data_IF_372724515973
#
_entry.id   IF_372724515973
#
_cell.length_a   1.000
_cell.length_b   1.000
_cell.length_c   1.000
_cell.angle_alpha   90.00
_cell.angle_beta   90.00
_cell.angle_gamma   90.00
#
_symmetry.space_group_name_H-M   'P 1'
#
loop_
_entity.id
_entity.type
_entity.pdbx_description
1 polymer ?
#
# COMPACT_ATOMS: atom_id res chain seq x y z
N UNK A 1 17.79 49.13 -23.34
CA UNK A 1 16.79 49.54 -23.57
C UNK A 1 15.75 48.29 -23.55
N UNK A 2 14.33 48.19 -22.92
CA UNK A 2 14.08 48.39 -21.43
C UNK A 2 13.12 47.10 -20.64
N UNK A 3 12.91 47.44 -19.64
CA UNK A 3 12.38 46.51 -18.68
C UNK A 3 11.04 46.83 -19.04
N UNK A 4 10.00 45.82 -18.67
CA UNK A 4 9.01 46.19 -17.95
C UNK A 4 8.15 44.81 -18.24
N UNK A 5 8.11 44.11 -17.09
CA UNK A 5 7.09 44.20 -15.69
C UNK A 5 5.73 44.59 -16.10
N UNK A 6 4.51 43.96 -16.05
CA UNK A 6 3.50 43.93 -15.15
C UNK A 6 2.42 42.79 -15.22
N UNK A 7 2.34 41.87 -14.38
CA UNK A 7 1.03 42.28 -12.78
C UNK A 7 -0.11 41.67 -13.47
N UNK A 8 -0.18 40.55 -12.49
CA UNK A 8 -1.25 39.83 -11.77
C UNK A 8 -2.70 40.37 -12.25
N UNK A 9 -3.79 39.74 -12.52
CA UNK A 9 -5.20 39.69 -11.69
C UNK A 9 -5.11 38.54 -11.73
N UNK A 10 -5.18 37.65 -10.71
CA UNK A 10 -5.71 37.63 -9.12
C UNK A 10 -7.79 37.34 -9.71
N UNK A 11 -8.02 36.22 -9.77
CA UNK A 11 -9.67 35.64 -9.32
C UNK A 11 -9.74 35.22 -8.47
N UNK A 12 -9.70 35.37 -7.14
CA UNK A 12 -10.46 35.16 -6.17
C UNK A 12 -11.63 34.55 -6.26
N UNK A 13 -11.97 33.72 -5.58
CA UNK A 13 -13.51 33.41 -5.06
C UNK A 13 -13.26 32.22 -4.80
N UNK A 14 -12.88 31.91 -3.43
CA UNK A 14 -13.65 32.17 -2.21
C UNK A 14 -15.14 31.00 -2.48
N UNK A 15 -14.15 29.70 -1.68
CA UNK A 15 -15.25 28.93 -1.03
C UNK A 15 -14.43 28.61 0.38
N UNK A 16 -15.53 29.12 1.44
CA UNK A 16 -14.73 29.46 2.86
C UNK A 16 -14.87 28.40 3.67
N UNK A 17 -13.63 28.03 4.35
CA UNK A 17 -13.54 27.66 5.95
C UNK A 17 -13.95 26.11 6.18
N UNK A 18 -12.22 25.31 6.25
CA UNK A 18 -12.01 24.97 7.03
C UNK A 18 -10.48 25.17 7.77
N UNK A 19 -10.07 25.85 8.54
CA UNK A 19 -9.20 26.18 9.59
C UNK A 19 -9.43 25.00 10.30
N UNK A 20 -8.36 24.10 10.51
CA UNK A 20 -7.69 23.37 11.33
C UNK A 20 -6.15 23.33 10.80
N UNK A 21 -5.23 24.45 11.40
CA UNK A 21 -4.75 24.60 12.85
C UNK A 21 -3.94 23.36 13.46
N UNK A 22 -3.20 23.32 12.97
CA UNK A 22 -1.85 22.40 14.33
C UNK A 22 -1.86 21.34 14.04
N UNK A 23 -1.00 20.70 13.51
CA UNK A 23 0.43 20.03 14.36
C UNK A 23 0.99 19.58 13.22
N UNK A 24 2.55 19.93 14.50
CA UNK A 24 3.84 19.26 14.38
C UNK A 24 3.99 17.99 13.73
N UNK A 25 4.55 17.38 12.18
CA UNK A 25 4.55 16.02 12.01
C UNK A 25 6.14 16.31 12.53
N UNK A 26 6.41 15.52 13.24
CA UNK A 26 7.73 15.39 14.03
C UNK A 26 8.74 14.95 13.05
N UNK A 27 10.04 15.24 12.98
CA UNK A 27 11.13 14.36 12.45
C UNK A 27 11.20 12.84 12.73
N UNK A 28 10.53 12.39 12.10
CA UNK A 28 10.85 10.45 12.47
C UNK A 28 11.64 9.93 11.27
N UNK A 29 13.15 9.92 11.45
CA UNK A 29 13.77 8.51 11.60
C UNK A 29 12.74 7.26 11.81
N UNK A 30 11.62 6.80 11.07
CA UNK A 30 11.20 6.04 11.40
C UNK A 30 12.00 4.49 10.88
N UNK A 31 12.84 4.04 11.84
CA UNK A 31 12.85 2.67 11.85
C UNK A 31 12.03 2.34 11.50
N UNK A 32 11.94 1.48 10.10
CA UNK A 32 10.63 0.43 9.19
C UNK A 32 10.52 -0.57 10.42
N UNK A 33 9.75 -0.03 11.36
CA UNK A 33 9.09 -1.13 12.04
C UNK A 33 8.11 -1.66 11.18
N UNK A 34 8.65 -3.49 10.77
CA UNK A 34 7.44 -4.17 10.05
C UNK A 34 6.40 -4.19 11.08
N UNK A 35 5.35 -3.63 10.16
CA UNK A 35 4.04 -3.75 10.45
C UNK A 35 3.32 -5.22 10.69
N UNK A 36 3.87 -6.22 11.71
CA UNK A 36 3.11 -7.13 11.53
C UNK A 36 1.56 -7.00 10.82
N UNK A 37 0.70 -5.82 11.50
CA UNK A 37 -0.74 -6.24 11.01
C UNK A 37 -1.16 -5.86 9.54
N UNK A 38 0.17 -5.01 9.02
CA UNK A 38 0.43 -5.02 7.66
C UNK A 38 0.41 -5.91 6.68
N UNK A 39 1.45 -6.68 7.07
CA UNK A 39 1.86 -8.22 6.83
C UNK A 39 0.79 -9.25 6.88
N UNK A 40 -0.07 -8.98 8.04
CA UNK A 40 -0.91 -10.43 8.11
C UNK A 40 -2.59 -9.90 7.36
N UNK A 41 -2.63 -8.29 7.16
CA UNK A 41 -3.36 -7.89 6.11
C UNK A 41 -3.37 -8.48 4.76
N UNK A 42 -1.96 -8.15 4.38
CA UNK A 42 -1.21 -8.61 3.14
C UNK A 42 -1.43 -9.95 2.97
N UNK A 43 -1.22 -11.07 3.78
CA UNK A 43 -1.43 -11.98 3.40
C UNK A 43 -2.89 -12.60 3.20
N UNK A 44 -3.56 -12.34 4.11
CA UNK A 44 -4.99 -12.79 3.96
C UNK A 44 -5.67 -12.46 2.62
N UNK A 45 -5.36 -10.81 1.91
CA UNK A 45 -5.85 -11.00 0.87
C UNK A 45 -5.34 -11.55 -0.13
N UNK A 46 -4.18 -11.64 -0.12
CA UNK A 46 -3.35 -12.70 -1.10
C UNK A 46 -3.71 -14.23 -0.94
N UNK A 47 -4.42 -14.71 0.21
CA UNK A 47 -4.85 -16.21 0.40
C UNK A 47 -6.36 -16.15 -0.08
N UNK A 48 -7.12 -14.92 -0.60
CA UNK A 48 -8.38 -14.91 -1.09
C UNK A 48 -8.31 -14.95 -2.80
N UNK A 49 -7.27 -13.97 -2.94
CA UNK A 49 -7.02 -14.14 -4.76
C UNK A 49 -6.03 -15.15 -5.24
N UNK A 50 -5.48 -15.99 -4.03
CA UNK A 50 -5.13 -17.82 -4.77
C UNK A 50 -6.00 -18.10 -4.74
N UNK A 51 -7.65 -18.52 -3.78
CA UNK A 51 -8.29 -18.89 -3.80
C UNK A 51 -9.31 -18.87 -5.00
N UNK A 52 -9.22 -17.76 -5.48
CA UNK A 52 -9.94 -17.10 -6.57
C UNK A 52 -9.15 -17.60 -8.00
N UNK A 53 -7.77 -17.44 -7.86
CA UNK A 53 -7.04 -18.00 -8.88
C UNK A 53 -6.97 -19.54 -8.82
N UNK A 54 -7.35 -20.73 -7.94
CA UNK A 54 -7.80 -22.41 -7.85
C UNK A 54 -9.23 -22.12 -8.97
N UNK A 55 -10.17 -21.63 -7.53
CA UNK A 55 -11.70 -21.81 -8.17
C UNK A 55 -11.40 -21.09 -10.12
N UNK A 56 -11.08 -20.32 -10.51
CA UNK A 56 -11.08 -20.19 -11.88
C UNK A 56 -10.31 -20.99 -12.80
N UNK A 57 -9.08 -21.95 -12.08
CA UNK A 57 -8.18 -23.18 -12.75
C UNK A 57 -9.06 -24.53 -12.68
N UNK A 58 -10.05 -24.41 -11.65
CA UNK A 58 -10.69 -25.63 -11.97
C UNK A 58 -12.30 -25.36 -12.72
N UNK A 59 -12.78 -24.26 -12.89
CA UNK A 59 -13.65 -23.56 -13.96
C UNK A 59 -13.54 -23.69 -15.72
N UNK A 60 -12.11 -23.17 -15.24
CA UNK A 60 -11.72 -23.21 -17.12
C UNK A 60 -10.59 -23.76 -17.25
N UNK A 61 -10.06 -24.56 -16.34
CA UNK A 61 -9.16 -25.64 -16.98
C UNK A 61 -7.68 -24.70 -18.14
N UNK A 62 -7.38 -23.33 -17.50
CA UNK A 62 -6.72 -22.92 -17.86
C UNK A 62 -4.91 -22.35 -17.27
N UNK A 63 -4.27 -23.22 -17.69
CA UNK A 63 -2.93 -23.42 -17.20
C UNK A 63 -2.18 -21.92 -16.16
N UNK A 64 -2.66 -20.72 -17.02
CA UNK A 64 -2.51 -19.13 -16.24
C UNK A 64 -3.20 -18.96 -15.04
N UNK A 65 -3.96 -19.74 -14.73
CA UNK A 65 -4.74 -19.39 -13.42
C UNK A 65 -4.17 -20.27 -12.60
N UNK A 66 -3.22 -21.48 -12.75
CA UNK A 66 -2.58 -22.34 -12.17
C UNK A 66 -1.68 -21.49 -11.39
N UNK A 67 -0.71 -21.14 -12.73
CA UNK A 67 0.54 -20.36 -12.55
C UNK A 67 0.91 -19.46 -11.41
N UNK A 68 -0.95 -18.42 -11.53
CA UNK A 68 -1.01 -17.16 -10.55
C UNK A 68 -1.30 -18.02 -9.21
N UNK A 69 -2.18 -18.77 -9.02
CA UNK A 69 -2.05 -19.74 -7.67
C UNK A 69 -0.53 -20.30 -6.89
N UNK A 70 0.14 -20.52 -8.01
CA UNK A 70 1.15 -21.00 -7.25
C UNK A 70 2.16 -19.68 -6.82
N UNK A 71 2.27 -18.28 -7.76
CA UNK A 71 3.19 -17.21 -7.65
C UNK A 71 2.44 -16.68 -6.49
N UNK A 72 0.91 -16.38 -6.11
CA UNK A 72 0.69 -15.93 -4.92
C UNK A 72 0.48 -16.92 -3.58
N UNK A 73 0.47 -18.04 -4.14
CA UNK A 73 1.09 -18.92 -2.56
C UNK A 73 3.07 -18.83 -2.66
N UNK A 74 3.59 -18.41 -3.31
CA UNK A 74 4.85 -18.48 -2.93
C UNK A 74 5.53 -17.04 -2.00
N UNK A 75 4.25 -15.82 -2.83
CA UNK A 75 4.15 -14.38 -2.31
C UNK A 75 3.74 -14.52 -0.58
N UNK A 76 2.39 -15.53 -0.59
CA UNK A 76 2.23 -15.88 1.18
C UNK A 76 3.66 -16.39 1.68
N UNK A 77 4.26 -17.66 1.43
CA UNK A 77 5.13 -18.08 1.68
C UNK A 77 6.64 -17.05 2.40
N UNK A 78 6.72 -15.86 1.13
CA UNK A 78 7.77 -15.15 1.68
C UNK A 78 6.84 -14.01 3.02
N UNK A 79 5.78 -13.61 3.01
CA UNK A 79 5.21 -13.09 3.70
C UNK A 79 5.04 -13.73 5.12
N UNK A 80 4.75 -15.09 4.97
CA UNK A 80 5.03 -16.25 6.46
C UNK A 80 6.17 -16.07 7.21
N UNK A 81 7.41 -16.20 6.01
CA UNK A 81 8.94 -15.95 7.06
C UNK A 81 9.14 -14.73 7.37
N UNK A 82 8.47 -13.13 6.83
CA UNK A 82 8.83 -12.08 7.37
C UNK A 82 7.61 -11.88 8.78
N UNK A 83 6.61 -12.40 8.84
CA UNK A 83 5.83 -12.72 10.09
C UNK A 83 6.33 -13.39 10.65
N UNK A 84 7.26 -14.65 10.80
CA UNK A 84 8.19 -15.50 11.84
C UNK A 84 9.09 -14.75 12.04
N UNK A 85 9.56 -13.99 11.23
CA UNK A 85 10.97 -13.17 11.75
C UNK A 85 10.41 -11.92 12.58
N UNK A 86 9.78 -11.34 12.28
CA UNK A 86 9.12 -10.38 12.94
C UNK A 86 8.76 -11.08 14.50
N UNK A 87 8.24 -11.45 14.75
CA UNK A 87 7.46 -12.30 15.63
C UNK A 87 8.50 -12.85 16.55
N UNK A 88 9.81 -13.34 16.09
CA UNK A 88 10.88 -13.42 16.55
C UNK A 88 11.67 -12.30 17.27
N UNK A 89 12.06 -11.47 16.56
CA UNK A 89 12.21 -9.71 17.36
C UNK A 89 11.56 -9.62 18.44
N UNK A 90 10.38 -9.44 18.76
CA UNK A 90 9.17 -9.02 19.62
C UNK A 90 9.31 -9.99 20.60
N UNK A 91 10.54 -11.38 20.79
CA UNK A 91 10.35 -12.27 22.08
C UNK A 91 11.82 -12.17 22.83
#
# INVERSE_FOLDING_TARGET
>A
MVRALLLSTLLSASLPGLALADADVPDAREEKKVDVAELRARRAALEEERDAARMNANIYVLPRYRLEAIDKQKEIDRIDAELRAAEAEER
#
